data_IF_814066746568
#
_entry.id   IF_814066746568
#
_cell.length_a   1.000
_cell.length_b   1.000
_cell.length_c   1.000
_cell.angle_alpha   90.00
_cell.angle_beta   90.00
_cell.angle_gamma   90.00
#
_symmetry.space_group_name_H-M   'P 1'
#
loop_
_entity.id
_entity.type
_entity.pdbx_description
1 polymer ?
#
# COMPACT_ATOMS: atom_id res chain seq x y z
N UNK A 1 12.24 2.59 8.90
CA UNK A 1 10.93 2.31 8.08
C UNK A 1 11.20 0.59 7.59
N UNK A 2 10.19 -0.05 7.42
CA UNK A 2 10.27 -1.46 6.61
C UNK A 2 9.30 -1.45 5.85
N UNK A 3 9.75 -1.99 4.61
CA UNK A 3 9.01 -2.36 3.51
C UNK A 3 7.98 -3.54 4.03
N UNK A 4 6.77 -3.65 4.25
CA UNK A 4 5.90 -5.14 4.36
C UNK A 4 5.78 -5.42 3.06
N UNK A 5 5.65 -6.83 2.31
CA UNK A 5 5.14 -7.40 1.66
C UNK A 5 4.08 -8.82 2.10
N UNK A 6 2.99 -8.84 2.24
CA UNK A 6 2.21 -9.99 2.98
C UNK A 6 0.73 -9.49 2.65
N UNK A 7 0.62 -11.21 2.31
CA UNK A 7 -0.97 -11.25 2.41
C UNK A 7 -1.57 -11.63 3.70
N UNK A 8 -0.80 -11.56 5.26
CA UNK A 8 -1.19 -11.45 6.22
C UNK A 8 -1.17 -10.44 7.08
N UNK A 9 -1.82 -9.42 6.93
CA UNK A 9 -1.68 -7.82 7.03
C UNK A 9 -2.58 -7.72 8.92
N UNK A 10 -1.96 -7.50 9.41
CA UNK A 10 -0.37 -6.30 9.99
C UNK A 10 0.51 -6.98 10.07
N UNK A 11 1.03 -8.27 9.87
CA UNK A 11 2.12 -9.37 9.67
C UNK A 11 2.76 -9.25 8.49
N UNK A 12 4.16 -8.98 8.41
CA UNK A 12 5.23 -8.87 7.55
C UNK A 12 5.52 -10.28 6.93
N UNK A 13 5.70 -10.49 6.02
CA UNK A 13 6.48 -11.46 5.40
C UNK A 13 7.59 -11.07 5.27
N UNK A 14 8.85 -11.73 4.53
CA UNK A 14 10.12 -11.80 4.14
C UNK A 14 9.73 -11.49 2.43
N UNK A 15 10.41 -10.35 2.11
CA UNK A 15 10.15 -10.62 0.30
C UNK A 15 11.21 -11.75 -0.23
N UNK A 16 10.74 -12.25 -0.82
CA UNK A 16 11.39 -13.63 -1.80
C UNK A 16 12.78 -12.72 -3.03
N UNK A 17 13.88 -13.41 -2.42
CA UNK A 17 15.27 -13.10 -3.03
C UNK A 17 15.34 -12.79 -4.45
N UNK A 18 14.29 -13.55 -5.28
CA UNK A 18 14.07 -13.01 -6.89
C UNK A 18 13.03 -12.00 -6.88
N UNK A 19 12.55 -11.66 -5.92
CA UNK A 19 11.56 -10.60 -5.94
C UNK A 19 12.37 -9.11 -5.48
N UNK A 20 12.77 -9.45 -4.82
CA UNK A 20 14.19 -7.92 -4.29
C UNK A 20 14.38 -7.00 -5.02
N UNK A 21 14.68 -7.42 -6.40
CA UNK A 21 15.16 -6.17 -7.30
C UNK A 21 13.62 -5.96 -8.40
N UNK A 22 12.88 -6.16 -8.30
CA UNK A 22 11.49 -5.53 -8.58
C UNK A 22 10.78 -4.19 -7.76
N UNK A 23 11.69 -4.34 -6.78
CA UNK A 23 11.36 -3.24 -5.67
C UNK A 23 12.22 -2.24 -5.51
N UNK A 24 11.69 -0.70 -5.93
CA UNK A 24 12.60 0.45 -5.46
C UNK A 24 13.03 0.38 -3.80
N UNK A 25 13.86 1.36 -4.02
CA UNK A 25 14.46 1.64 -2.48
C UNK A 25 13.22 2.36 -1.71
N UNK A 26 12.92 2.16 -0.80
CA UNK A 26 11.59 2.75 -0.02
C UNK A 26 12.18 4.30 -0.25
N UNK A 27 11.01 5.17 -0.27
CA UNK A 27 11.15 6.83 -0.48
C UNK A 27 10.29 7.25 0.95
N UNK A 28 10.82 8.57 0.96
CA UNK A 28 10.80 9.79 2.05
C UNK A 28 10.06 10.71 0.90
N UNK A 29 8.76 11.41 1.53
CA UNK A 29 8.84 12.35 0.84
C UNK A 29 7.92 13.27 2.00
N UNK A 30 8.67 14.63 1.85
CA UNK A 30 8.39 15.34 2.99
C UNK A 30 7.71 16.52 2.69
N UNK A 31 7.23 18.06 3.62
CA UNK A 31 6.02 18.57 3.23
C UNK A 31 6.91 19.83 2.21
N UNK A 32 7.83 19.71 1.45
CA UNK A 32 7.99 20.33 0.61
C UNK A 32 7.45 19.61 -0.65
N UNK A 33 7.22 18.47 -0.96
CA UNK A 33 6.96 17.18 -2.17
C UNK A 33 8.13 16.82 -2.38
N UNK A 34 9.56 17.11 -1.75
CA UNK A 34 10.76 16.19 -2.05
C UNK A 34 10.96 15.15 -1.49
N UNK A 35 11.25 14.48 -2.66
CA UNK A 35 11.12 12.52 -2.59
C UNK A 35 12.82 12.53 -2.31
N UNK A 36 13.14 11.46 -1.31
CA UNK A 36 14.51 11.12 -1.22
C UNK A 36 14.27 9.61 -0.88
N UNK A 37 15.57 8.81 -1.82
CA UNK A 37 15.44 7.47 -1.15
C UNK A 37 15.71 7.45 0.05
N UNK A 38 15.13 6.66 1.04
CA UNK A 38 16.15 5.42 2.20
C UNK A 38 17.08 4.40 1.59
N UNK A 39 18.03 4.33 3.26
CA UNK A 39 18.70 3.46 2.83
C UNK A 39 18.51 2.13 3.13
N UNK A 40 19.01 1.03 2.31
CA UNK A 40 18.55 -0.74 2.94
C UNK A 40 19.73 -0.55 4.10
N UNK A 41 18.64 -1.13 5.60
CA UNK A 41 20.33 -1.52 6.44
C UNK A 41 20.22 -2.92 6.12
N UNK A 42 21.00 -3.70 5.50
CA UNK A 42 21.35 -4.57 5.90
C UNK A 42 20.64 -5.81 5.43
N UNK A 43 18.89 -6.22 5.77
CA UNK A 43 18.12 -6.71 5.65
C UNK A 43 17.15 -6.40 3.76
N UNK A 44 16.67 -6.99 3.38
CA UNK A 44 16.28 -7.10 2.08
C UNK A 44 15.05 -5.49 2.19
N UNK A 45 14.50 -5.53 3.59
CA UNK A 45 13.37 -4.79 3.63
C UNK A 45 13.44 -3.39 4.79
N UNK A 46 14.64 -3.85 5.22
CA UNK A 46 14.77 -2.57 5.93
C UNK A 46 15.34 -1.87 5.76
N UNK A 47 15.18 -0.30 5.94
CA UNK A 47 15.43 0.80 5.24
C UNK A 47 15.47 2.19 6.51
N UNK A 48 16.45 3.41 6.19
CA UNK A 48 16.72 3.84 7.14
C UNK A 48 17.03 5.28 6.65
N UNK A 49 16.43 6.51 6.88
CA UNK A 49 17.21 7.76 6.76
C UNK A 49 18.60 8.00 6.68
N UNK A 50 19.05 9.04 6.18
CA UNK A 50 20.73 9.33 6.15
C UNK A 50 21.10 9.88 6.87
N UNK A 51 20.02 10.86 7.59
CA UNK A 51 20.36 11.87 8.43
C UNK A 51 18.86 11.80 9.18
N UNK A 52 18.96 12.01 10.68
CA UNK A 52 17.93 12.54 11.86
C UNK A 52 16.49 12.99 11.07
N UNK A 53 15.25 12.63 10.98
CA UNK A 53 14.18 13.22 10.59
C UNK A 53 14.08 14.58 10.93
N UNK A 54 13.52 16.05 10.87
CA UNK A 54 12.67 16.92 11.22
C UNK A 54 11.57 16.53 12.13
N UNK A 55 11.01 16.99 12.66
CA UNK A 55 9.41 17.08 13.39
C UNK A 55 8.97 17.09 12.37
N UNK A 56 7.83 16.66 11.88
CA UNK A 56 6.25 17.38 10.71
C UNK A 56 5.99 15.91 10.20
N UNK A 57 5.11 15.99 9.17
CA UNK A 57 4.35 15.27 8.71
C UNK A 57 5.44 14.23 7.27
N UNK A 58 5.42 13.23 6.86
CA UNK A 58 6.14 12.78 6.02
C UNK A 58 4.88 11.76 5.56
N UNK A 59 5.06 11.35 3.69
CA UNK A 59 5.14 10.05 3.09
C UNK A 59 6.09 9.25 2.54
N UNK A 60 6.30 7.41 3.53
CA UNK A 60 6.74 6.94 3.18
C UNK A 60 6.27 5.83 1.99
N UNK A 61 6.91 5.98 1.04
CA UNK A 61 6.44 5.27 -0.47
C UNK A 61 7.16 4.19 -0.77
N UNK A 62 6.73 3.07 -1.67
CA UNK A 62 7.20 1.92 -1.71
C UNK A 62 6.75 1.32 -2.99
N UNK A 63 7.52 1.00 -4.36
CA UNK A 63 7.43 1.07 -5.82
C UNK A 63 7.52 -0.60 -5.88
N UNK A 64 6.84 -1.28 -6.59
CA UNK A 64 7.16 -2.35 -7.13
C UNK A 64 7.28 -1.93 -8.68
N UNK A 65 8.69 -2.16 -9.28
CA UNK A 65 8.11 -1.64 -10.78
C UNK A 65 7.65 -2.73 -11.76
N UNK A 66 7.03 -2.22 -13.40
CA UNK A 66 6.43 -3.16 -13.52
C UNK A 66 7.27 -3.99 -14.16
N UNK A 67 6.87 -5.37 -14.05
CA UNK A 67 6.99 -6.49 -14.02
C UNK A 67 5.70 -7.34 -14.24
N UNK A 68 6.02 -8.00 -15.72
CA UNK A 68 5.74 -9.23 -16.39
C UNK A 68 5.79 -10.58 -15.56
N UNK A 69 4.24 -11.03 -15.95
CA UNK A 69 3.70 -12.08 -14.87
C UNK A 69 3.02 -12.91 -16.10
N UNK A 70 3.61 -14.42 -16.61
CA UNK A 70 3.02 -15.09 -17.39
C UNK A 70 2.05 -16.24 -16.76
N UNK A 71 1.46 -16.84 -16.99
CA UNK A 71 1.20 -18.17 -16.56
C UNK A 71 0.92 -19.60 -17.61
N UNK A 72 1.39 -20.69 -17.37
CA UNK A 72 1.37 -21.52 -18.10
C UNK A 72 1.16 -22.65 -16.69
N UNK A 73 0.84 -24.54 -17.65
CA UNK A 73 0.61 -25.17 -16.60
C UNK A 73 1.29 -25.39 -15.23
N UNK A 74 2.72 -24.79 -15.23
CA UNK A 74 3.41 -24.77 -14.08
C UNK A 74 3.57 -23.81 -13.73
N UNK A 75 2.30 -22.99 -13.55
CA UNK A 75 2.69 -21.70 -12.99
C UNK A 75 3.26 -20.51 -13.43
N UNK A 76 3.00 -19.21 -12.55
CA UNK A 76 3.47 -18.35 -12.91
C UNK A 76 5.38 -18.22 -12.82
N UNK A 77 5.51 -17.10 -14.62
CA UNK A 77 6.71 -16.90 -14.14
C UNK A 77 6.67 -15.60 -14.79
N UNK A 78 8.34 -14.72 -14.38
CA UNK A 78 8.27 -13.32 -14.77
C UNK A 78 9.10 -13.39 -16.35
N UNK A 79 7.81 -13.53 -17.16
CA UNK A 79 8.17 -13.67 -18.51
C UNK A 79 6.82 -13.17 -19.33
N UNK A 80 6.93 -12.41 -20.74
CA UNK A 80 6.04 -12.51 -21.39
C UNK A 80 5.13 -13.54 -21.93
N UNK A 81 3.92 -13.31 -22.71
CA UNK A 81 3.42 -14.31 -23.70
C UNK A 81 4.67 -14.76 -24.75
N UNK A 82 5.37 -13.86 -24.72
CA UNK A 82 6.20 -14.96 -26.25
C UNK A 82 7.49 -15.52 -25.77
N UNK A 83 7.38 -15.40 -24.58
CA UNK A 83 9.15 -15.82 -23.86
C UNK A 83 8.48 -16.91 -22.83
N UNK A 84 7.15 -17.56 -22.95
CA UNK A 84 6.95 -18.47 -21.64
C UNK A 84 6.06 -19.34 -22.38
N UNK A 85 6.65 -20.58 -23.12
CA UNK A 85 6.27 -21.98 -23.75
C UNK A 85 4.61 -22.42 -23.12
N UNK A 86 3.56 -21.91 -23.76
CA UNK A 86 2.32 -22.64 -23.39
C UNK A 86 1.55 -21.73 -22.50
N UNK A 87 1.83 -20.52 -22.33
CA UNK A 87 1.56 -19.43 -21.70
C UNK A 87 0.28 -19.19 -21.80
N UNK A 88 -0.80 -18.68 -21.24
CA UNK A 88 -2.12 -18.91 -21.80
C UNK A 88 -2.75 -17.85 -20.75
N UNK A 89 -2.55 -16.37 -20.19
CA UNK A 89 -2.38 -15.58 -19.54
C UNK A 89 -1.13 -14.36 -19.19
N UNK A 90 -1.35 -13.51 -19.36
CA UNK A 90 0.37 -12.32 -18.94
C UNK A 90 -0.49 -11.02 -18.13
N UNK A 91 -0.36 -10.61 -17.20
CA UNK A 91 -0.22 -9.57 -17.07
C UNK A 91 1.28 -8.36 -16.85
N UNK A 92 1.38 -7.48 -17.56
CA UNK A 92 2.24 -6.44 -16.21
C UNK A 92 1.14 -5.65 -15.19
N UNK A 93 2.35 -6.08 -14.02
CA UNK A 93 2.07 -5.75 -12.82
C UNK A 93 2.88 -4.56 -12.21
N UNK A 94 2.20 -3.20 -11.47
CA UNK A 94 2.59 -2.66 -10.75
C UNK A 94 1.95 -2.16 -9.79
N UNK A 95 3.20 -2.25 -8.45
CA UNK A 95 2.51 -2.22 -7.35
C UNK A 95 2.59 -0.68 -6.72
N UNK A 96 2.46 -0.01 -5.59
CA UNK A 96 2.29 1.24 -4.91
C UNK A 96 2.33 1.40 -3.80
N UNK A 97 2.81 1.10 -3.20
CA UNK A 97 2.16 1.78 -1.39
C UNK A 97 3.07 2.97 -0.99
N UNK A 98 1.89 3.32 0.32
CA UNK A 98 2.16 4.88 1.02
C UNK A 98 1.90 4.34 2.25
N UNK A 99 2.72 5.38 3.10
CA UNK A 99 2.34 5.17 4.75
C UNK A 99 2.42 6.39 5.30
N UNK A 100 1.38 7.20 5.91
CA UNK A 100 2.15 8.08 6.64
C UNK A 100 2.43 8.03 7.44
N UNK A 101 3.89 9.32 8.31
CA UNK A 101 4.43 9.17 8.59
C UNK A 101 4.14 10.44 9.99
N UNK A 102 4.11 10.63 11.03
CA UNK A 102 4.04 11.94 11.90
C UNK A 102 5.44 11.69 12.90
N UNK A 103 6.74 12.14 12.86
CA UNK A 103 8.00 12.60 13.40
C UNK A 103 7.55 13.36 14.29
N UNK A 104 7.93 13.50 15.64
CA UNK A 104 7.69 14.03 16.85
C UNK A 104 6.42 15.12 17.33
N UNK A 105 6.39 15.81 18.04
CA UNK A 105 5.24 16.35 18.62
C UNK A 105 4.28 17.01 17.77
N UNK A 106 5.31 17.65 17.09
CA UNK A 106 4.16 18.26 15.99
C UNK A 106 3.15 18.09 15.43
N UNK A 107 1.55 18.52 15.13
CA UNK A 107 0.52 18.19 14.88
C UNK A 107 0.32 17.73 13.37
N UNK A 108 -0.25 16.58 12.72
CA UNK A 108 -0.33 16.72 11.56
C UNK A 108 -0.50 17.69 10.51
N UNK A 109 0.65 17.52 9.41
CA UNK A 109 0.21 18.65 8.81
C UNK A 109 -0.92 18.47 7.12
N UNK A 110 -1.95 19.17 7.33
CA UNK A 110 -3.31 18.37 6.67
C UNK A 110 -2.76 18.50 5.05
N UNK A 111 -1.98 19.64 4.41
CA UNK A 111 -1.17 19.85 3.41
C UNK A 111 -0.13 18.92 3.10
N UNK A 112 0.64 18.66 3.82
CA UNK A 112 0.95 17.22 3.42
C UNK A 112 0.07 15.95 3.16
N UNK A 113 -0.88 15.31 4.32
CA UNK A 113 -1.89 14.55 3.83
C UNK A 113 -2.41 14.63 2.69
N UNK A 114 -3.22 15.52 2.32
CA UNK A 114 -3.85 15.73 1.04
C UNK A 114 -2.89 16.00 0.05
N UNK A 115 -1.70 15.72 -0.19
CA UNK A 115 -0.71 15.96 -1.15
C UNK A 115 -0.50 14.74 -2.05
N UNK A 116 -0.86 14.18 -3.46
CA UNK A 116 -0.31 13.24 -4.01
C UNK A 116 1.47 13.53 -4.07
N UNK A 117 1.42 12.01 -3.97
CA UNK A 117 3.02 11.68 -3.98
C UNK A 117 3.70 11.43 -5.36
N UNK A 118 2.45 11.12 -6.75
CA UNK A 118 3.08 11.02 -7.70
C UNK A 118 3.06 9.80 -8.14
N UNK A 119 2.75 8.61 -7.71
CA UNK A 119 2.49 7.37 -8.34
C UNK A 119 1.13 7.54 -9.30
N UNK A 120 1.87 6.49 -10.28
CA UNK A 120 1.31 6.03 -11.21
C UNK A 120 -0.77 5.63 -11.09
N UNK A 121 -0.69 4.76 -9.94
CA UNK A 121 -1.99 4.28 -9.41
C UNK A 121 -1.95 5.27 -7.17
N UNK A 122 -2.69 6.03 -7.28
CA UNK A 122 -2.57 6.51 -5.56
C UNK A 122 -4.08 6.46 -4.81
N UNK A 123 -3.93 6.33 -3.86
CA UNK A 123 -4.88 7.07 -2.64
C UNK A 123 -4.67 7.44 -2.22
N UNK A 124 -5.34 8.82 -2.11
CA UNK A 124 -4.90 10.39 -1.57
C UNK A 124 -6.33 10.32 -0.47
N UNK A 125 -5.88 10.51 0.90
CA UNK A 125 -6.89 10.74 1.95
C UNK A 125 -7.40 12.62 1.52
N UNK A 126 -8.40 12.98 1.47
CA UNK A 126 -8.90 14.28 1.69
C UNK A 126 -9.25 15.07 3.05
N UNK A 127 -9.13 14.02 4.02
CA UNK A 127 -9.79 14.91 5.06
C UNK A 127 -8.16 13.78 6.44
N UNK A 128 -7.79 14.53 7.30
CA UNK A 128 -7.03 13.76 7.87
C UNK A 128 -7.88 12.52 8.59
N UNK A 129 -7.81 11.64 9.21
CA UNK A 129 -8.28 10.54 9.50
C UNK A 129 -8.31 10.10 11.13
N UNK A 130 -7.02 11.20 11.46
CA UNK A 130 -7.26 11.17 13.24
C UNK A 130 -8.47 11.68 14.14
N UNK A 131 -9.05 12.90 12.88
CA UNK A 131 -10.27 13.72 13.05
C UNK A 131 -11.90 12.82 12.58
N UNK A 132 -11.76 11.76 12.02
CA UNK A 132 -12.79 10.74 11.62
C UNK A 132 -13.38 10.21 12.87
N UNK A 133 -14.25 10.35 13.38
CA UNK A 133 -15.08 9.34 14.45
C UNK A 133 -15.37 8.19 13.67
N UNK A 134 -15.31 6.57 14.54
CA UNK A 134 -16.08 5.45 14.42
C UNK A 134 -17.46 5.92 13.96
N UNK A 135 -17.36 5.31 12.68
CA UNK A 135 -18.72 5.51 11.79
C UNK A 135 -18.97 6.75 10.87
N UNK A 136 -18.30 7.70 11.10
CA UNK A 136 -17.87 9.09 10.39
C UNK A 136 -16.99 8.23 8.50
N UNK A 137 -16.38 9.37 7.70
CA UNK A 137 -16.41 9.48 6.65
C UNK A 137 -15.50 9.62 6.39
N UNK A 138 -14.62 8.89 5.45
CA UNK A 138 -13.11 9.20 5.46
C UNK A 138 -13.05 8.90 3.83
N UNK A 139 -12.94 10.46 3.32
CA UNK A 139 -12.85 10.75 1.77
C UNK A 139 -11.58 10.22 1.23
N UNK A 140 -11.64 9.72 0.67
CA UNK A 140 -10.46 8.92 -0.37
C UNK A 140 -10.82 9.24 -2.27
N UNK A 141 -9.83 9.81 -2.51
CA UNK A 141 -9.40 10.24 -4.16
C UNK A 141 -8.77 9.05 -4.54
N UNK A 142 -8.98 8.41 -5.55
CA UNK A 142 -8.26 7.28 -6.53
C UNK A 142 -8.19 8.27 -7.60
N UNK A 143 -6.50 8.60 -7.87
CA UNK A 143 -5.61 8.69 -8.83
C UNK A 143 -5.20 7.56 -9.79
N UNK A 144 -5.18 7.77 -11.14
CA UNK A 144 -4.43 6.95 -12.11
C UNK A 144 -3.74 8.23 -13.13
N UNK A 145 -2.24 8.02 -13.19
CA UNK A 145 -1.44 9.27 -13.88
C UNK A 145 -2.06 10.42 -13.92
N UNK A 146 -2.21 10.71 -12.24
CA UNK A 146 -2.26 12.17 -11.84
C UNK A 146 -3.93 12.40 -12.30
N UNK A 147 -4.84 11.83 -12.33
CA UNK A 147 -6.14 12.00 -12.77
C UNK A 147 -7.43 11.48 -12.08
N UNK A 148 -8.45 11.62 -11.46
CA UNK A 148 -9.59 11.07 -11.22
C UNK A 148 -9.57 9.85 -11.37
N UNK A 149 -9.73 8.79 -11.12
CA UNK A 149 -10.59 7.20 -11.63
C UNK A 149 -11.74 7.04 -11.16
N UNK A 150 -12.90 6.91 -12.23
CA UNK A 150 -14.14 6.70 -11.50
C UNK A 150 -14.48 5.65 -11.53
N UNK A 151 -15.93 5.10 -10.82
CA UNK A 151 -15.79 3.24 -10.64
C UNK A 151 -14.53 2.38 -9.80
N UNK A 152 -13.47 3.01 -9.56
CA UNK A 152 -12.47 2.02 -8.76
C UNK A 152 -13.17 1.64 -7.71
N UNK A 153 -12.82 0.29 -7.40
CA UNK A 153 -13.30 -0.68 -6.42
C UNK A 153 -12.30 -0.31 -4.91
N UNK A 154 -12.70 0.10 -4.52
CA UNK A 154 -11.87 0.90 -3.08
C UNK A 154 -12.03 -0.74 -2.07
N UNK A 155 -11.12 -1.26 -1.11
CA UNK A 155 -11.72 -2.11 -0.06
C UNK A 155 -10.36 -1.56 1.32
N UNK A 156 -11.17 -2.07 2.35
CA UNK A 156 -10.12 -1.54 3.39
C UNK A 156 -10.48 -2.33 4.17
N UNK A 157 -9.32 -2.60 5.31
CA UNK A 157 -9.33 -3.62 6.54
C UNK A 157 -8.42 -2.52 7.58
N UNK A 158 -8.53 -3.43 8.76
CA UNK A 158 -7.44 -2.70 10.14
C UNK A 158 -7.14 -3.49 10.15
N UNK A 159 -5.73 -3.58 11.01
CA UNK A 159 -4.76 -4.89 12.27
C UNK A 159 -5.94 -5.06 13.26
N UNK A 160 -6.49 -4.10 14.12
CA UNK A 160 -7.85 -4.41 15.04
C UNK A 160 -8.36 -5.27 14.12
N UNK A 161 -9.44 -5.17 13.20
CA UNK A 161 -10.41 -6.37 12.72
C UNK A 161 -9.41 -7.76 12.29
N UNK A 162 -8.30 -7.23 11.53
CA UNK A 162 -7.56 -8.76 11.41
C UNK A 162 -7.41 -9.59 12.79
N UNK A 163 -7.36 -8.90 13.47
CA UNK A 163 -7.00 -9.45 15.02
C UNK A 163 -8.30 -10.22 15.25
N UNK A 164 -9.61 -9.43 15.23
CA UNK A 164 -10.78 -10.09 15.92
C UNK A 164 -11.29 -11.19 14.95
N UNK A 165 -10.86 -10.99 13.51
CA UNK A 165 -11.30 -12.33 12.37
C UNK A 165 -9.94 -13.25 12.33
N UNK A 166 -9.86 -14.52 13.25
CA UNK A 166 -8.90 -15.03 13.24
C UNK A 166 -9.03 -16.41 11.82
N UNK A 167 -9.95 -16.35 11.77
CA UNK A 167 -10.49 -17.58 10.43
C UNK A 167 -10.14 -17.30 9.58
N UNK A 168 -10.49 -15.96 8.96
CA UNK A 168 -10.17 -15.29 7.82
C UNK A 168 -8.77 -14.77 7.68
N UNK A 169 -7.96 -14.71 8.42
CA UNK A 169 -6.16 -14.77 8.74
C UNK A 169 -5.46 -15.87 8.41
N UNK A 170 -6.43 -16.87 9.24
CA UNK A 170 -6.03 -18.18 8.93
C UNK A 170 -5.72 -18.87 7.58
N UNK A 171 -6.84 -18.30 6.52
CA UNK A 171 -6.94 -18.79 5.22
C UNK A 171 -6.31 -17.61 4.28
N UNK A 172 -5.61 -17.27 5.26
CA UNK A 172 -4.81 -15.85 4.11
C UNK A 172 -5.42 -14.77 3.30
N UNK A 173 -6.55 -14.48 3.86
CA UNK A 173 -7.67 -13.80 3.48
C UNK A 173 -7.46 -12.35 4.71
N UNK A 174 -7.57 -11.35 3.85
CA UNK A 174 -7.54 -10.12 4.96
C UNK A 174 -8.89 -9.69 4.82
N UNK A 175 -9.92 -9.65 6.41
CA UNK A 175 -10.97 -9.27 6.18
C UNK A 175 -11.44 -7.71 5.59
N UNK A 176 -12.70 -7.85 5.27
CA UNK A 176 -12.72 -6.66 4.19
C UNK A 176 -13.71 -5.73 6.17
N UNK A 177 -13.37 -4.66 6.07
CA UNK A 177 -14.16 -3.31 7.32
C UNK A 177 -15.15 -2.78 6.10
N UNK A 178 -14.74 -2.36 4.71
CA UNK A 178 -15.11 -1.69 3.82
C UNK A 178 -15.17 -1.76 2.26
N UNK A 179 -16.08 -1.89 1.71
CA UNK A 179 -16.03 -2.20 -0.17
C UNK A 179 -16.71 -1.09 -0.83
N UNK A 180 -16.35 -0.16 -1.48
CA UNK A 180 -17.04 0.58 -2.25
C UNK A 180 -16.30 0.71 -3.54
N UNK A 181 -17.13 1.83 -4.48
CA UNK A 181 -16.71 2.49 -5.86
C UNK A 181 -16.67 3.62 -5.79
N UNK A 182 -15.27 4.40 -6.63
CA UNK A 182 -15.23 5.76 -6.68
C UNK A 182 -16.40 6.31 -7.53
N UNK A 183 -16.74 7.65 -7.06
CA UNK A 183 -17.87 8.16 -8.14
C UNK A 183 -17.39 8.77 -8.98
N UNK A 184 -17.84 9.79 -9.89
CA UNK A 184 -17.28 10.50 -11.10
C UNK A 184 -16.14 11.52 -11.19
N UNK A 185 -15.67 11.89 -9.48
CA UNK A 185 -14.69 12.78 -9.43
C UNK A 185 -13.30 11.58 -8.56
N UNK A 186 -13.50 10.58 -8.73
CA UNK A 186 -12.92 9.87 -8.08
C UNK A 186 -12.82 9.44 -6.68
N UNK A 187 -13.76 9.72 -6.22
CA UNK A 187 -14.45 9.86 -4.44
C UNK A 187 -15.02 9.01 -4.14
N UNK A 188 -14.15 8.04 -2.84
CA UNK A 188 -15.24 6.86 -1.98
C UNK A 188 -15.30 7.62 -0.39
N UNK A 189 -16.02 7.52 0.21
CA UNK A 189 -16.51 7.36 1.23
C UNK A 189 -16.01 6.63 1.73
N UNK A 190 -14.87 6.18 2.90
CA UNK A 190 -14.47 5.07 3.74
C UNK A 190 -15.02 5.10 4.91
N UNK A 191 -15.70 4.09 5.41
CA UNK A 191 -16.45 4.38 6.63
C UNK A 191 -15.38 3.46 7.65
N UNK A 192 -14.53 3.70 8.32
CA UNK A 192 -14.09 3.04 9.39
C UNK A 192 -14.73 2.43 10.61
N UNK A 193 -15.32 1.37 11.00
CA UNK A 193 -15.88 1.12 12.26
C UNK A 193 -15.56 0.52 13.00
N UNK A 194 -14.36 0.67 13.16
CA UNK A 194 -13.30 0.19 14.22
C UNK A 194 -11.85 1.59 14.03
N UNK A 195 -11.70 1.92 15.34
CA UNK A 195 -9.98 2.75 14.85
C UNK A 195 -8.87 1.68 15.19
N UNK A 196 -7.84 2.27 14.56
CA UNK A 196 -6.74 0.97 14.58
C UNK A 196 -5.67 1.84 13.24
N UNK A 197 -4.84 0.53 13.04
CA UNK A 197 -3.89 0.64 11.55
C UNK A 197 -4.54 0.34 10.19
N UNK A 198 -5.36 1.53 9.49
CA UNK A 198 -6.44 1.52 8.40
C UNK A 198 -5.45 0.58 7.50
N UNK A 199 -5.76 0.16 6.26
CA UNK A 199 -5.00 -0.46 4.86
C UNK A 199 -6.54 -0.51 4.11
N UNK A 200 -5.91 0.57 3.04
CA UNK A 200 -7.17 1.00 2.25
C UNK A 200 -6.41 0.30 0.49
N UNK A 201 -7.27 0.08 -0.49
CA UNK A 201 -6.67 -0.76 -1.35
C UNK A 201 -7.31 -0.21 -2.89
N UNK A 202 -6.74 -0.19 -3.81
CA UNK A 202 -7.48 0.05 -4.63
C UNK A 202 -6.74 -0.51 -6.09
N UNK A 203 -6.99 -1.25 -7.38
CA UNK A 203 -6.73 -1.80 -8.49
C UNK A 203 -7.42 -1.15 -9.68
N UNK A 204 -6.47 -1.24 -10.64
CA UNK A 204 -7.24 -0.82 -11.63
C UNK A 204 -6.35 -1.79 -13.04
N UNK A 205 -7.64 -1.62 -14.08
CA UNK A 205 -6.81 -3.23 -14.58
C UNK A 205 -7.34 -2.56 -16.37
N UNK A 206 -5.92 -2.10 -17.25
CA UNK A 206 -6.09 -1.79 -18.41
C UNK A 206 -5.48 -2.67 -19.46
N UNK A 207 -5.81 -2.58 -20.72
CA UNK A 207 -5.74 -3.77 -21.40
C UNK A 207 -4.00 -2.86 -22.24
N UNK A 208 -3.20 -4.18 -22.11
CA UNK A 208 -1.95 -3.82 -22.08
C UNK A 208 -1.81 -3.92 -24.39
N UNK A 209 -1.12 -2.08 -24.55
CA UNK A 209 -1.27 -2.12 -26.02
C UNK A 209 -1.02 -2.93 -26.88
N UNK A 210 -0.11 -3.94 -26.82
CA UNK A 210 0.57 -4.71 -27.58
C UNK A 210 0.19 -6.34 -26.95
N UNK A 211 -0.90 -6.98 -27.48
CA UNK A 211 -1.79 -8.18 -27.14
C UNK A 211 -0.78 -9.50 -27.31
N UNK A 212 0.24 -9.32 -28.39
CA UNK A 212 1.58 -10.20 -28.41
C UNK A 212 2.30 -10.52 -27.32
N UNK A 213 2.30 -9.35 -26.59
CA UNK A 213 3.56 -9.39 -25.56
C UNK A 213 2.76 -9.76 -23.96
N UNK A 214 1.11 -9.37 -23.74
CA UNK A 214 0.95 -9.48 -22.53
C UNK A 214 -0.93 -8.75 -22.88
N UNK A 215 -1.52 -9.52 -22.09
CA UNK A 215 -3.29 -8.84 -22.38
C UNK A 215 -3.35 -8.24 -21.34
N UNK A 216 -3.17 -7.93 -20.24
CA UNK A 216 -3.06 -6.64 -19.01
C UNK A 216 -2.21 -5.95 -18.85
N UNK A 217 -2.36 -4.44 -18.50
CA UNK A 217 -1.56 -4.16 -17.45
C UNK A 217 -2.41 -3.21 -16.15
N UNK A 218 -1.78 -4.15 -15.24
CA UNK A 218 -3.35 -3.86 -13.74
C UNK A 218 -1.90 -3.29 -12.99
N UNK A 219 -2.50 -2.40 -12.55
CA UNK A 219 -1.96 -1.27 -11.03
C UNK A 219 -2.20 -1.32 -9.97
N UNK A 220 -1.69 -1.66 -8.96
CA UNK A 220 -2.22 -1.57 -7.86
C UNK A 220 -1.64 -1.07 -6.35
N UNK A 221 -2.36 -0.32 -5.85
CA UNK A 221 -2.12 0.76 -4.40
C UNK A 221 -2.43 0.75 -3.34
N UNK A 222 -1.91 0.80 -2.03
CA UNK A 222 -2.30 0.37 -0.64
C UNK A 222 -1.56 1.87 0.20
N UNK A 223 -2.90 2.13 0.51
CA UNK A 223 -2.84 3.66 1.55
C UNK A 223 -2.88 3.09 2.90
N UNK A 224 -1.76 3.12 3.76
CA UNK A 224 -1.39 2.61 5.44
C UNK A 224 -1.70 4.14 6.19
N UNK A 225 -2.68 4.12 7.01
CA UNK A 225 -2.58 5.36 7.79
C UNK A 225 -3.66 4.80 9.10
N UNK A 226 -3.23 5.59 10.33
CA UNK A 226 -3.85 5.48 11.33
C UNK A 226 -5.56 6.01 11.40
N UNK A 227 -6.46 5.82 11.89
CA UNK A 227 -7.73 6.24 12.01
C UNK A 227 -7.98 6.37 13.70
N UNK A 228 -8.80 7.36 13.89
CA UNK A 228 -8.90 7.82 15.27
C UNK A 228 -7.85 7.86 16.25
N UNK A 229 -7.81 8.10 17.65
CA UNK A 229 -6.62 8.20 18.47
C UNK A 229 -5.99 6.96 18.81
N UNK A 230 -6.58 5.56 18.51
CA UNK A 230 -5.82 4.46 18.68
C UNK A 230 -4.62 4.38 18.27
N UNK A 231 -3.24 4.33 18.92
CA UNK A 231 -2.00 4.38 18.49
C UNK A 231 -2.25 2.43 17.92
N UNK A 232 -1.21 2.58 17.07
CA UNK A 232 -1.33 0.93 16.54
C UNK A 232 -0.89 0.46 17.65
N UNK A 233 -1.12 -1.12 17.93
CA UNK A 233 -0.58 -1.93 18.75
C UNK A 233 1.37 -1.93 18.81
N UNK A 234 1.47 -1.73 19.86
CA UNK A 234 2.57 -1.82 20.12
C UNK A 234 3.24 -3.24 19.97
N UNK A 235 4.05 -3.74 19.29
CA UNK A 235 4.69 -4.95 19.39
C UNK A 235 5.72 -5.33 20.88
N UNK A 236 4.84 -6.16 21.54
CA UNK A 236 5.63 -6.46 22.85
C UNK A 236 6.36 -7.02 22.22
N UNK A 237 7.71 -6.76 21.90
CA UNK A 237 8.86 -7.90 21.92
C UNK A 237 8.46 -9.12 23.20
N UNK A 238 8.14 -9.94 22.68
CA UNK A 238 7.95 -10.65 24.64
C UNK A 238 10.08 -11.04 24.65
N UNK A 239 10.80 -9.97 25.15
CA UNK A 239 11.86 -10.84 25.85
C UNK A 239 11.44 -11.87 27.14
N UNK A 240 11.69 -13.12 26.45
CA UNK A 240 11.58 -14.31 27.01
C UNK A 240 13.23 -13.79 27.83
N UNK A 241 12.87 -13.57 29.21
CA UNK A 241 14.21 -13.82 30.21
C UNK A 241 13.97 -15.36 30.10
N UNK A 242 15.22 -16.08 30.02
CA UNK A 242 14.87 -17.45 30.65
C UNK A 242 15.98 -16.99 32.08
N UNK A 243 15.26 -17.82 32.77
CA UNK A 243 15.93 -18.17 34.10
C UNK A 243 16.66 -19.49 34.04
#
# INVERSE_FOLDING_TARGET
ADLGYSHDFPNVEKIADDRVHIFKPLQLTDKSGKTVDLTNKGENYQYVSKSRLKDGSYWVGAVYKPTFWSQNSEGWKQKTLKDLPGATYCEQAQMFGKAFLQVGSAGVDESVLTRPVGHELELVPLKNPNEVKVGGLLPIKVLYKGKPLAKATVTASSDTLAEMDLAATHDHREPQGFSGKTDKDGVVNVIPLIEGLWKIKAAHQADYADKSVCQQDNAYATLIMPVGTKRAAERHEHHHHQH
#
